data_IF_404557951372
#
_entry.id   IF_404557951372
#
_cell.length_a   1.000
_cell.length_b   1.000
_cell.length_c   1.000
_cell.angle_alpha   90.00
_cell.angle_beta   90.00
_cell.angle_gamma   90.00
#
_symmetry.space_group_name_H-M   'P 1'
#
loop_
_entity.id
_entity.type
_entity.pdbx_description
1 polymer ?
#
# COMPACT_ATOMS: atom_id res chain seq x y z
N UNK A 1 27.39 -21.53 32.41
CA UNK A 1 26.74 -22.11 30.81
C UNK A 1 25.09 -21.72 31.78
N UNK A 2 24.79 -22.37 32.86
CA UNK A 2 23.41 -22.50 33.38
C UNK A 2 22.48 -21.08 33.42
N UNK A 3 23.61 -20.15 34.18
CA UNK A 3 23.05 -19.14 34.27
C UNK A 3 22.98 -17.83 32.68
N UNK A 4 23.43 -18.25 31.45
CA UNK A 4 23.12 -17.85 30.34
C UNK A 4 21.96 -18.26 29.44
N UNK A 5 21.30 -19.79 29.91
CA UNK A 5 20.50 -20.59 29.52
C UNK A 5 19.50 -19.95 30.08
N UNK A 6 19.47 -19.73 31.42
CA UNK A 6 18.37 -19.08 32.21
C UNK A 6 18.01 -17.56 31.39
N UNK A 7 19.17 -17.11 31.27
CA UNK A 7 19.17 -15.44 30.36
C UNK A 7 18.34 -15.26 29.03
N UNK A 8 18.68 -16.55 27.96
CA UNK A 8 18.26 -16.53 26.95
C UNK A 8 16.61 -17.33 26.95
N UNK A 9 16.08 -17.96 28.38
CA UNK A 9 14.70 -18.43 28.28
C UNK A 9 13.84 -17.14 29.05
N UNK A 10 14.55 -16.11 29.50
CA UNK A 10 13.75 -14.93 30.44
C UNK A 10 13.67 -13.92 29.02
N UNK A 11 14.43 -13.98 28.28
CA UNK A 11 14.33 -13.23 27.09
C UNK A 11 13.17 -13.51 25.44
N UNK A 12 13.30 -14.77 26.04
CA UNK A 12 12.07 -15.50 24.70
C UNK A 12 10.77 -15.38 25.52
N UNK A 13 10.57 -15.33 26.63
CA UNK A 13 9.38 -15.20 27.31
C UNK A 13 8.47 -13.98 27.17
N UNK A 14 9.38 -12.96 27.44
CA UNK A 14 9.21 -11.70 27.48
C UNK A 14 8.49 -11.20 25.88
N UNK A 15 9.40 -11.83 24.33
CA UNK A 15 8.86 -11.72 23.60
C UNK A 15 7.61 -12.24 23.18
N UNK A 16 7.07 -13.31 23.90
CA UNK A 16 5.30 -13.50 23.40
C UNK A 16 4.46 -13.18 24.02
N UNK A 17 4.91 -12.45 24.99
CA UNK A 17 3.95 -11.46 25.49
C UNK A 17 3.63 -9.74 24.82
N UNK A 18 4.28 -9.82 23.80
CA UNK A 18 4.33 -8.78 22.67
C UNK A 18 3.04 -8.59 22.22
N UNK A 19 2.15 -7.73 22.57
CA UNK A 19 0.82 -7.88 22.06
C UNK A 19 0.74 -6.48 20.62
N UNK A 20 0.54 -7.48 19.55
CA UNK A 20 1.18 -6.30 18.15
C UNK A 20 0.28 -5.46 18.15
N UNK A 21 0.35 -3.74 17.71
CA UNK A 21 -0.61 -3.02 18.12
C UNK A 21 -1.71 -2.99 16.78
N UNK A 22 -2.52 -2.58 16.80
CA UNK A 22 -3.58 -2.88 16.12
C UNK A 22 -3.95 -1.54 15.92
N UNK A 23 -3.52 -0.84 14.59
CA UNK A 23 -3.44 0.32 13.94
C UNK A 23 -4.94 0.75 14.03
N UNK A 24 -6.02 -0.09 14.22
CA UNK A 24 -7.16 0.43 14.05
C UNK A 24 -7.70 1.77 15.02
N UNK A 25 -8.36 2.97 14.55
CA UNK A 25 -8.95 3.44 15.31
C UNK A 25 -9.80 3.08 16.49
N UNK A 26 -9.96 3.29 17.90
CA UNK A 26 -10.79 2.82 18.87
C UNK A 26 -10.70 4.43 19.78
N UNK A 27 -11.98 4.69 20.64
CA UNK A 27 -12.36 5.11 21.30
C UNK A 27 -12.40 4.77 22.79
N UNK A 28 -12.24 5.64 24.15
CA UNK A 28 -12.86 4.97 25.27
C UNK A 28 -13.35 6.62 25.46
N UNK A 29 -14.97 5.99 25.81
CA UNK A 29 -15.87 6.98 25.59
C UNK A 29 -16.75 6.80 27.13
N UNK A 30 -16.92 7.70 27.91
CA UNK A 30 -17.94 7.88 29.01
C UNK A 30 -19.16 6.74 28.31
N UNK A 31 -19.80 7.59 27.44
CA UNK A 31 -20.92 6.57 26.81
C UNK A 31 -20.83 7.10 25.13
N UNK A 32 -22.33 6.26 24.69
CA UNK A 32 -21.80 5.88 23.12
C UNK A 32 -22.69 5.18 22.07
N UNK A 33 -23.55 5.56 20.92
CA UNK A 33 -24.27 4.74 20.21
C UNK A 33 -24.60 4.58 19.13
N UNK A 34 -25.02 3.96 18.30
CA UNK A 34 -24.98 3.81 16.95
C UNK A 34 -26.73 3.23 16.58
N UNK A 35 -27.19 4.19 15.64
CA UNK A 35 -28.48 4.03 15.65
C UNK A 35 -28.44 4.16 13.77
N UNK A 36 -29.49 3.12 13.11
CA UNK A 36 -29.63 3.01 11.51
C UNK A 36 -31.14 3.15 11.16
N UNK A 37 -31.47 4.28 10.69
CA UNK A 37 -32.54 4.49 10.11
C UNK A 37 -32.51 4.37 8.54
N UNK A 38 -33.80 3.85 8.18
CA UNK A 38 -33.83 3.64 6.51
C UNK A 38 -33.06 5.29 5.77
N UNK A 39 -33.13 6.15 5.99
CA UNK A 39 -32.25 7.60 5.22
C UNK A 39 -31.14 7.57 5.27
N UNK A 40 -30.59 7.38 7.00
CA UNK A 40 -29.51 7.74 7.87
C UNK A 40 -29.05 6.77 9.06
N UNK A 41 -27.48 7.21 8.94
CA UNK A 41 -26.91 6.70 9.91
C UNK A 41 -26.59 7.56 10.86
N UNK A 42 -26.78 7.59 12.39
CA UNK A 42 -26.66 8.35 13.64
C UNK A 42 -25.32 7.45 14.38
N UNK A 43 -23.98 7.61 14.35
CA UNK A 43 -23.52 7.15 15.04
C UNK A 43 -22.62 8.54 16.52
N UNK A 44 -22.80 8.24 17.62
CA UNK A 44 -22.64 9.41 18.33
C UNK A 44 -21.72 8.85 19.49
N UNK A 45 -20.90 9.34 20.11
CA UNK A 45 -19.86 8.68 21.68
C UNK A 45 -19.56 10.52 22.40
N UNK A 46 -19.58 10.53 23.71
CA UNK A 46 -19.89 11.52 24.76
C UNK A 46 -18.63 10.73 25.84
N UNK A 47 -17.87 12.08 26.01
CA UNK A 47 -17.01 11.65 27.20
C UNK A 47 -15.48 11.29 26.52
N UNK A 48 -14.64 11.70 25.68
CA UNK A 48 -13.76 11.87 24.98
C UNK A 48 -12.75 12.63 26.20
N UNK A 49 -12.36 11.97 27.74
CA UNK A 49 -12.04 12.46 28.31
C UNK A 49 -10.50 12.87 28.34
N UNK A 50 -9.95 12.30 27.35
CA UNK A 50 -8.18 12.02 26.93
C UNK A 50 -7.85 12.37 25.58
N UNK A 51 -8.19 14.04 24.83
CA UNK A 51 -7.53 14.00 24.00
C UNK A 51 -6.35 14.93 24.63
N UNK A 52 -5.03 14.17 24.31
CA UNK A 52 -3.64 15.00 24.67
C UNK A 52 -3.66 15.81 23.50
N UNK A 53 -3.25 17.35 23.54
CA UNK A 53 -3.33 18.57 22.45
C UNK A 53 -1.45 18.95 22.69
N UNK A 54 -0.70 18.03 21.68
CA UNK A 54 0.47 17.98 21.67
C UNK A 54 1.31 19.68 20.84
N UNK A 55 1.55 20.81 21.47
CA UNK A 55 2.09 22.09 21.17
C UNK A 55 3.71 21.66 21.01
N UNK A 56 4.22 21.85 19.63
CA UNK A 56 5.66 22.76 19.46
C UNK A 56 5.76 23.49 18.52
N UNK A 57 6.44 24.88 18.51
CA UNK A 57 6.66 25.95 18.10
C UNK A 57 6.51 25.69 16.39
N UNK A 58 5.71 25.15 15.89
CA UNK A 58 5.73 24.79 14.39
C UNK A 58 4.50 23.71 14.20
N UNK A 59 3.77 23.29 15.22
CA UNK A 59 3.01 22.42 14.72
C UNK A 59 1.79 21.74 16.28
N UNK A 60 0.47 22.10 16.05
CA UNK A 60 -0.38 21.83 16.69
C UNK A 60 -1.01 20.33 16.62
N UNK A 61 -1.05 18.84 17.28
CA UNK A 61 -1.20 17.99 17.12
C UNK A 61 -2.57 17.55 17.86
N UNK A 62 -3.98 17.11 17.71
CA UNK A 62 -5.11 17.07 18.56
C UNK A 62 -5.52 15.74 17.75
N UNK A 63 -5.85 14.90 19.02
CA UNK A 63 -6.27 13.52 19.03
C UNK A 63 -7.98 13.65 19.33
N UNK A 64 -8.38 12.75 18.48
CA UNK A 64 -9.98 12.61 18.49
C UNK A 64 -10.29 12.10 17.00
N UNK A 65 -11.57 10.84 17.78
CA UNK A 65 -12.62 9.87 16.51
C UNK A 65 -13.72 9.65 16.25
N UNK A 66 -14.50 10.31 15.75
CA UNK A 66 -15.68 9.36 14.71
C UNK A 66 -15.28 9.59 13.33
N UNK A 67 -14.64 8.70 12.71
CA UNK A 67 -14.46 8.40 11.25
C UNK A 67 -15.70 7.61 10.36
N UNK A 68 -16.42 8.96 9.69
CA UNK A 68 -17.22 8.53 8.78
C UNK A 68 -16.61 7.70 7.44
N UNK A 69 -17.01 6.81 6.66
CA UNK A 69 -16.75 6.18 6.10
C UNK A 69 -16.18 6.69 4.44
N UNK A 70 -15.04 6.19 4.63
CA UNK A 70 -14.39 6.59 3.34
C UNK A 70 -15.27 5.74 2.45
N UNK A 71 -15.88 7.41 1.18
CA UNK A 71 -16.71 6.95 0.24
C UNK A 71 -15.34 6.98 -0.72
N UNK A 72 -14.52 6.18 -0.86
CA UNK A 72 -13.52 6.13 -1.65
C UNK A 72 -14.50 6.51 -3.63
N UNK A 73 -14.64 7.49 -3.94
CA UNK A 73 -15.02 7.45 -4.76
C UNK A 73 -14.06 6.61 -6.44
N UNK A 74 -15.22 5.81 -6.42
CA UNK A 74 -14.61 4.85 -7.71
C UNK A 74 -14.22 5.70 -8.52
N UNK A 75 -12.77 5.39 -8.61
CA UNK A 75 -12.09 5.66 -9.48
C UNK A 75 -12.84 4.80 -11.15
N UNK A 76 -12.82 5.43 -11.81
CA UNK A 76 -13.79 5.13 -12.88
C UNK A 76 -12.19 4.03 -13.42
N UNK A 77 -12.25 3.27 -13.43
CA UNK A 77 -11.30 2.13 -14.09
C UNK A 77 -11.46 2.12 -15.80
N UNK A 78 -10.47 2.67 -16.35
CA UNK A 78 -10.61 2.70 -17.53
C UNK A 78 -10.86 1.60 -18.42
N UNK A 79 -11.80 0.86 -18.75
CA UNK A 79 -12.44 -0.51 -19.16
C UNK A 79 -11.19 -1.59 -18.88
N UNK A 80 -11.31 -2.36 -18.17
CA UNK A 80 -10.43 -3.42 -17.68
C UNK A 80 -10.28 -4.49 -19.13
N UNK A 81 -10.56 -4.39 -20.02
CA UNK A 81 -10.87 -5.01 -21.56
C UNK A 81 -9.86 -4.55 -22.46
N UNK A 82 -9.29 -3.46 -22.27
CA UNK A 82 -8.54 -3.08 -23.73
C UNK A 82 -6.92 -2.72 -23.30
N UNK A 83 -6.84 -3.30 -22.41
CA UNK A 83 -4.70 -3.39 -21.97
C UNK A 83 -4.70 -4.12 -20.95
N UNK A 84 -4.39 -5.40 -22.10
CA UNK A 84 -4.10 -6.98 -21.45
C UNK A 84 -2.79 -7.00 -21.00
N UNK A 85 -2.03 -6.44 -19.92
CA UNK A 85 -1.15 -6.78 -19.31
C UNK A 85 -1.15 -7.99 -18.39
N UNK A 86 -0.11 -8.86 -18.62
CA UNK A 86 0.42 -10.21 -17.74
C UNK A 86 1.93 -9.48 -16.86
N UNK A 87 2.15 -9.73 -15.74
CA UNK A 87 3.38 -9.44 -15.10
C UNK A 87 4.02 -11.10 -14.28
N UNK A 88 4.82 -11.30 -14.80
CA UNK A 88 5.08 -12.34 -13.99
C UNK A 88 6.99 -13.20 -14.24
N UNK A 89 7.26 -13.78 -12.69
CA UNK A 89 7.00 -14.58 -12.02
C UNK A 89 6.09 -12.89 -10.79
N UNK A 90 5.61 -13.05 -10.03
CA UNK A 90 5.62 -12.26 -8.94
C UNK A 90 5.12 -13.45 -7.98
N UNK A 91 5.90 -13.20 -6.79
CA UNK A 91 6.76 -12.72 -5.92
C UNK A 91 8.00 -13.15 -7.42
N UNK A 92 8.94 -12.60 -7.40
CA UNK A 92 10.47 -12.45 -7.92
C UNK A 92 11.57 -12.38 -7.06
N UNK A 93 12.39 -13.29 -8.10
CA UNK A 93 13.91 -13.21 -6.95
C UNK A 93 14.61 -11.81 -8.09
N UNK A 94 14.80 -10.43 -8.24
CA UNK A 94 15.31 -10.05 -9.55
C UNK A 94 14.82 -9.55 -10.68
N UNK A 95 14.30 -11.28 -11.59
CA UNK A 95 13.94 -11.03 -12.63
C UNK A 95 12.36 -11.09 -13.06
N UNK A 96 11.72 -10.17 -13.80
CA UNK A 96 10.09 -10.21 -14.25
C UNK A 96 9.98 -9.90 -15.60
N UNK A 97 9.08 -10.30 -16.10
CA UNK A 97 8.75 -10.37 -17.64
C UNK A 97 7.52 -9.10 -17.52
N UNK A 98 7.51 -8.91 -18.15
CA UNK A 98 5.90 -7.58 -18.35
C UNK A 98 5.87 -8.10 -19.82
N UNK A 99 4.78 -8.73 -20.34
CA UNK A 99 4.01 -8.69 -21.25
C UNK A 99 2.53 -8.57 -21.78
N UNK A 100 2.19 -7.73 -22.26
CA UNK A 100 1.62 -7.04 -23.42
C UNK A 100 0.83 -7.59 -24.58
N UNK A 101 -0.63 -7.22 -25.02
CA UNK A 101 -0.97 -7.90 -25.52
C UNK A 101 -2.01 -6.27 -26.75
N UNK A 102 -2.42 -6.68 -28.05
CA UNK A 102 -3.09 -5.24 -28.31
C UNK A 102 -2.76 -4.05 -28.42
N UNK A 103 -1.69 -3.57 -28.46
CA UNK A 103 -1.34 -2.55 -28.33
C UNK A 103 -0.14 -2.25 -30.06
N UNK A 104 -1.08 -1.54 -30.17
CA UNK A 104 -0.86 -1.14 -31.79
C UNK A 104 -0.56 0.64 -31.89
N UNK A 105 0.38 0.71 -32.75
CA UNK A 105 1.47 2.35 -32.67
C UNK A 105 1.20 3.52 -31.81
N UNK A 106 1.62 2.97 -30.62
CA UNK A 106 1.68 3.43 -29.37
C UNK A 106 2.91 2.76 -28.93
N UNK A 107 3.78 3.75 -28.32
CA UNK A 107 5.55 3.29 -27.52
C UNK A 107 4.95 3.18 -25.94
N UNK A 108 4.89 2.09 -24.99
CA UNK A 108 4.66 1.71 -23.43
C UNK A 108 6.07 2.43 -23.45
N UNK A 109 5.38 3.04 -21.81
CA UNK A 109 6.28 3.77 -20.85
C UNK A 109 6.13 2.85 -19.46
N UNK A 110 7.23 2.18 -18.75
CA UNK A 110 7.14 1.59 -18.08
C UNK A 110 8.10 2.00 -16.73
N UNK A 111 7.24 2.23 -15.55
CA UNK A 111 8.07 3.02 -14.46
C UNK A 111 8.06 1.88 -13.58
N UNK A 112 9.47 1.43 -12.50
CA UNK A 112 9.32 1.14 -11.69
C UNK A 112 9.73 1.93 -10.16
N UNK A 113 8.71 2.06 -9.37
CA UNK A 113 8.68 2.93 -8.06
C UNK A 113 9.43 1.87 -6.67
N UNK A 114 9.89 2.64 -6.00
CA UNK A 114 10.36 1.78 -4.91
C UNK A 114 9.25 1.90 -3.52
N UNK A 115 9.36 0.94 -2.74
CA UNK A 115 8.50 1.86 -1.63
C UNK A 115 8.00 2.93 -1.03
N UNK A 116 9.43 3.74 -0.98
CA UNK A 116 9.57 5.61 -0.72
C UNK A 116 8.71 6.01 -1.50
N UNK A 117 7.93 5.41 -3.26
CA UNK A 117 7.43 6.29 -4.14
C UNK A 117 8.57 6.89 -5.22
N UNK A 118 9.59 6.41 -5.28
CA UNK A 118 10.74 7.09 -5.97
C UNK A 118 11.10 6.36 -7.34
N UNK A 119 10.85 6.85 -8.33
CA UNK A 119 11.22 5.71 -9.78
C UNK A 119 12.38 5.36 -9.90
N UNK A 120 12.60 4.15 -9.85
CA UNK A 120 14.26 4.09 -9.76
C UNK A 120 14.42 3.61 -10.90
N UNK A 121 13.69 2.90 -12.10
CA UNK A 121 13.42 2.11 -13.60
C UNK A 121 12.72 3.38 -14.27
N UNK A 122 13.21 3.72 -15.67
CA UNK A 122 12.10 4.55 -16.57
C UNK A 122 12.72 3.71 -17.89
N UNK A 123 11.64 2.88 -18.54
CA UNK A 123 11.59 2.43 -19.63
C UNK A 123 10.85 2.97 -20.82
N UNK A 124 11.02 2.72 -22.00
CA UNK A 124 10.17 2.85 -23.49
C UNK A 124 10.62 2.03 -24.33
N UNK A 125 9.44 1.16 -24.21
CA UNK A 125 9.27 0.25 -25.16
C UNK A 125 8.32 0.50 -26.70
N UNK A 126 9.18 0.19 -27.64
CA UNK A 126 8.59 0.74 -29.25
C UNK A 126 7.20 -0.59 -29.15
N UNK A 127 6.43 0.21 -29.87
CA UNK A 127 5.21 -0.65 -30.29
C UNK A 127 5.02 -1.81 -30.97
N UNK A 128 6.37 -1.95 -31.74
CA UNK A 128 6.99 -3.48 -32.20
C UNK A 128 7.28 -4.49 -31.19
N UNK A 129 7.67 -4.22 -30.01
CA UNK A 129 7.22 -5.13 -28.99
C UNK A 129 6.44 -5.47 -28.19
N UNK A 130 6.34 -6.79 -27.77
CA UNK A 130 5.02 -7.15 -27.25
C UNK A 130 5.52 -8.02 -24.98
N UNK A 131 7.06 -7.95 -25.27
CA UNK A 131 7.61 -8.01 -24.03
C UNK A 131 8.54 -6.99 -23.72
N UNK A 132 9.06 -6.69 -21.81
CA UNK A 132 9.98 -6.30 -21.97
C UNK A 132 10.02 -7.22 -20.64
N UNK A 133 11.23 -6.87 -20.31
CA UNK A 133 12.17 -7.75 -19.03
C UNK A 133 12.74 -6.50 -18.20
N UNK A 134 12.80 -7.00 -17.05
CA UNK A 134 13.22 -5.93 -15.89
C UNK A 134 14.02 -6.41 -14.85
N UNK A 135 14.76 -5.95 -14.42
CA UNK A 135 16.17 -5.96 -13.74
C UNK A 135 16.15 -5.31 -12.65
N UNK A 136 15.67 -6.12 -11.17
CA UNK A 136 15.84 -5.28 -9.94
C UNK A 136 17.41 -6.13 -9.22
N UNK A 137 18.01 -6.97 -9.95
CA UNK A 137 19.24 -7.51 -8.47
C UNK A 137 19.52 -7.03 -7.88
N UNK A 138 20.49 -5.54 -8.21
CA UNK A 138 21.08 -4.80 -7.30
C UNK A 138 20.07 -3.94 -6.84
N UNK A 139 18.82 -4.24 -6.85
CA UNK A 139 17.78 -3.43 -5.81
C UNK A 139 17.61 -3.84 -4.58
N UNK A 140 17.30 -3.45 -3.20
CA UNK A 140 17.37 -4.15 -2.05
C UNK A 140 15.57 -5.01 -2.26
N UNK A 141 15.23 -5.99 -1.42
CA UNK A 141 14.07 -7.45 -1.09
C UNK A 141 13.31 -6.24 -0.47
N UNK A 142 12.09 -5.82 -1.58
CA UNK A 142 11.20 -5.28 -1.77
C UNK A 142 10.12 -5.40 -2.26
N UNK A 143 8.65 -4.30 -1.79
CA UNK A 143 7.85 -4.83 -2.69
C UNK A 143 8.03 -2.71 -3.70
N UNK A 144 8.00 -3.31 -4.76
CA UNK A 144 8.06 -2.44 -5.75
C UNK A 144 6.12 -2.00 -6.51
N UNK A 145 6.29 -1.07 -6.61
CA UNK A 145 4.77 -0.83 -7.85
C UNK A 145 5.50 -0.19 -9.50
N UNK A 146 5.11 -1.48 -9.92
CA UNK A 146 4.86 -0.81 -11.33
C UNK A 146 3.97 -0.12 -12.15
N UNK A 147 4.39 0.50 -12.97
CA UNK A 147 3.43 1.02 -13.73
C UNK A 147 3.69 1.28 -15.20
N UNK A 148 2.69 0.75 -15.61
CA UNK A 148 2.63 0.47 -17.17
C UNK A 148 1.98 1.30 -18.16
N UNK A 149 2.06 2.23 -19.05
CA UNK A 149 1.62 3.07 -20.01
C UNK A 149 1.63 3.42 -20.66
N UNK A 150 0.82 3.79 -21.94
CA UNK A 150 1.06 4.07 -23.18
C UNK A 150 1.66 5.65 -23.15
N UNK A 151 2.23 6.37 -24.24
CA UNK A 151 2.89 7.47 -24.41
C UNK A 151 1.42 8.17 -24.58
N UNK A 152 0.84 8.47 -25.25
CA UNK A 152 -0.46 8.83 -24.98
C UNK A 152 -1.23 9.10 -23.92
N UNK A 153 -0.83 8.25 -22.59
CA UNK A 153 -1.51 8.64 -21.31
C UNK A 153 -3.00 8.03 -21.60
N UNK A 154 -3.46 7.21 -22.81
CA UNK A 154 -4.38 6.60 -22.64
C UNK A 154 -4.78 5.46 -22.04
N UNK A 155 -3.57 4.49 -21.50
CA UNK A 155 -3.47 2.93 -20.99
C UNK A 155 -3.16 3.32 -19.83
N UNK A 156 -3.43 3.05 -18.53
CA UNK A 156 -2.38 2.95 -17.41
C UNK A 156 -2.82 1.63 -16.86
N UNK A 157 -2.11 0.60 -16.49
CA UNK A 157 -2.17 0.13 -15.38
C UNK A 157 -0.91 -0.27 -14.24
N UNK A 158 -1.62 -0.82 -13.26
CA UNK A 158 -0.32 -0.68 -12.34
C UNK A 158 -0.36 -1.49 -11.62
N UNK A 159 1.14 -2.67 -11.24
CA UNK A 159 0.97 -3.66 -10.35
C UNK A 159 1.99 -3.81 -9.33
N UNK A 160 1.47 -4.29 -8.34
CA UNK A 160 2.68 -4.70 -6.99
C UNK A 160 3.35 -5.58 -7.40
N UNK A 161 4.66 -5.57 -7.48
CA UNK A 161 5.88 -6.88 -7.24
C UNK A 161 6.23 -7.12 -5.84
N UNK A 162 6.80 -8.12 -5.71
CA UNK A 162 7.71 -8.32 -4.28
C UNK A 162 8.54 -9.19 -5.15
N UNK A 163 10.33 -8.61 -4.27
CA UNK A 163 10.94 -8.82 -4.94
C UNK A 163 11.30 -9.73 -3.51
N UNK A 164 11.83 -11.38 -3.30
CA UNK A 164 12.36 -11.96 -2.36
C UNK A 164 13.75 -12.29 -2.17
#
# INVERSE_FOLDING_TARGET
MKKLIAFYILIATIGLSAKSQSVSPFVIASAGNYYVGTNAQLSWTLGEVVTSTFSSSGAIITQGFQQNTYTVVAINEPSENLFNIKLFPNPTNGYFKIQWENIENTNILINVTNNQGIIIIKKTINSSENQAEIDLINYPISTYLITVSTTNGNRIKHFKIIKK
#
